data_IF_459416222427
#
_entry.id   IF_459416222427
#
_cell.length_a   1.000
_cell.length_b   1.000
_cell.length_c   1.000
_cell.angle_alpha   90.00
_cell.angle_beta   90.00
_cell.angle_gamma   90.00
#
_symmetry.space_group_name_H-M   'P 1'
#
loop_
_entity.id
_entity.type
_entity.pdbx_description
1 polymer ?
#
# COMPACT_ATOMS: atom_id res chain seq x y z
N UNK A 1 -15.67 -31.58 4.37
CA UNK A 1 -15.73 -30.66 3.65
C UNK A 1 -14.20 -30.89 3.25
N UNK A 2 -13.39 -30.59 1.92
CA UNK A 2 -12.35 -30.77 1.26
C UNK A 2 -11.63 -29.43 1.97
N UNK A 3 -10.23 -29.63 2.82
CA UNK A 3 -9.74 -27.86 2.83
C UNK A 3 -9.35 -27.85 1.89
N UNK A 4 -9.79 -26.19 1.03
CA UNK A 4 -9.12 -25.04 -0.09
C UNK A 4 -7.75 -24.70 0.34
N UNK A 5 -6.40 -25.64 0.11
CA UNK A 5 -5.19 -24.87 0.22
C UNK A 5 -5.14 -23.68 0.14
N UNK A 6 -5.73 -22.68 -0.52
CA UNK A 6 -5.38 -21.61 -0.90
C UNK A 6 -6.95 -21.00 -0.40
N UNK A 7 -7.38 -20.26 0.88
CA UNK A 7 -8.52 -19.72 0.86
C UNK A 7 -9.06 -18.57 0.11
N UNK A 8 -10.12 -19.10 0.44
CA UNK A 8 -11.50 -17.66 -1.03
C UNK A 8 -11.07 -16.57 -1.06
N UNK A 9 -10.77 -15.80 -1.83
CA UNK A 9 -10.76 -14.10 -1.92
C UNK A 9 -9.29 -13.86 -1.50
N UNK A 10 -8.05 -14.92 -1.42
CA UNK A 10 -7.31 -14.55 -1.77
C UNK A 10 -6.38 -14.61 -2.87
N UNK A 11 -5.25 -13.68 -3.09
CA UNK A 11 -3.97 -14.16 -4.00
C UNK A 11 -3.10 -14.65 -3.60
N UNK A 12 -2.14 -15.43 -4.38
CA UNK A 12 -1.36 -16.34 -4.05
C UNK A 12 0.02 -15.58 -3.01
N UNK A 13 -0.15 -14.25 -3.50
CA UNK A 13 0.90 -13.76 -2.37
C UNK A 13 -0.16 -12.46 -2.00
N UNK A 14 0.06 -12.09 -0.38
CA UNK A 14 -0.26 -11.59 -0.19
C UNK A 14 1.04 -10.52 1.05
N UNK A 15 0.94 -9.13 1.04
CA UNK A 15 1.88 -8.39 1.92
C UNK A 15 1.39 -8.59 2.99
N UNK A 16 2.95 -8.87 3.96
CA UNK A 16 2.62 -9.00 5.12
C UNK A 16 3.03 -7.54 6.15
N UNK A 17 2.85 -6.91 6.43
CA UNK A 17 3.88 -5.48 7.11
C UNK A 17 3.99 -5.84 8.48
N UNK A 18 5.23 -5.91 8.80
CA UNK A 18 5.33 -5.10 10.86
C UNK A 18 5.17 -3.93 10.66
N UNK A 19 4.17 -3.20 11.34
CA UNK A 19 4.16 -2.40 11.83
C UNK A 19 4.65 -1.52 13.25
N UNK A 20 5.13 -0.67 13.86
CA UNK A 20 4.92 -0.37 15.55
C UNK A 20 3.71 0.87 15.22
N UNK A 21 2.82 0.46 16.61
CA UNK A 21 1.91 1.29 16.91
C UNK A 21 0.48 0.48 15.82
N UNK A 22 1.03 -1.11 15.09
CA UNK A 22 -0.32 -1.48 14.39
C UNK A 22 -1.72 -1.11 14.37
N UNK A 23 -2.34 -1.01 15.79
CA UNK A 23 -3.88 -0.80 15.72
C UNK A 23 -4.08 0.80 15.36
N UNK A 24 -2.92 1.31 15.89
CA UNK A 24 -3.38 2.84 15.27
C UNK A 24 -3.31 2.55 13.47
N UNK A 25 -1.79 2.00 13.09
CA UNK A 25 -2.21 1.86 11.62
C UNK A 25 -3.55 1.37 10.82
N UNK A 26 -4.34 0.85 11.56
CA UNK A 26 -5.05 -0.03 10.81
C UNK A 26 -6.58 0.97 10.72
N UNK A 27 -6.52 2.03 12.28
CA UNK A 27 -7.32 3.49 12.06
C UNK A 27 -6.92 4.11 10.90
N UNK A 28 -5.22 4.50 10.58
CA UNK A 28 -5.24 5.02 9.70
C UNK A 28 -5.44 4.89 7.79
N UNK A 29 -5.38 3.39 8.01
CA UNK A 29 -6.00 2.51 6.59
C UNK A 29 -7.22 2.53 6.34
N UNK A 30 -8.17 2.52 7.35
CA UNK A 30 -9.70 2.71 7.31
C UNK A 30 -9.87 4.16 6.83
N UNK A 31 -8.98 5.28 7.40
CA UNK A 31 -8.87 6.68 7.46
C UNK A 31 -8.68 7.23 5.86
N UNK A 32 -7.42 6.65 5.57
CA UNK A 32 -6.66 7.18 4.11
C UNK A 32 -7.48 6.24 3.38
N UNK A 33 -7.43 4.96 3.03
CA UNK A 33 -7.46 3.90 1.89
C UNK A 33 -9.13 3.44 1.85
N UNK A 34 -10.19 4.09 2.76
CA UNK A 34 -11.13 2.86 2.92
C UNK A 34 -10.88 1.48 3.67
N UNK A 35 -9.94 0.98 3.93
CA UNK A 35 -9.92 -0.39 4.51
C UNK A 35 -10.66 -0.75 5.26
N UNK A 36 -11.45 -1.89 5.21
CA UNK A 36 -11.90 -2.53 5.98
C UNK A 36 -11.33 -3.56 7.01
N UNK A 37 -11.73 -3.94 7.93
CA UNK A 37 -11.26 -4.56 9.25
C UNK A 37 -11.37 -6.02 8.80
N UNK A 38 -10.79 -7.18 8.41
CA UNK A 38 -11.39 -8.70 8.09
C UNK A 38 -11.42 -9.48 8.96
N UNK A 39 -10.43 -9.17 10.15
CA UNK A 39 -9.94 -9.93 11.23
C UNK A 39 -9.00 -9.37 11.98
N UNK A 40 -8.79 -9.34 13.65
CA UNK A 40 -7.52 -8.86 14.28
C UNK A 40 -7.55 -9.51 15.85
N UNK A 41 -6.40 -10.27 16.01
CA UNK A 41 -6.19 -11.13 16.97
C UNK A 41 -4.95 -9.58 17.46
N UNK A 42 -5.80 -9.09 18.53
CA UNK A 42 -5.10 -8.44 19.59
C UNK A 42 -4.15 -9.07 20.63
N UNK A 43 -3.35 -8.23 20.98
CA UNK A 43 -2.09 -8.97 22.11
C UNK A 43 -2.54 -8.49 23.45
N UNK A 44 -2.63 -9.25 24.39
CA UNK A 44 -3.09 -8.51 26.44
C UNK A 44 -2.06 -6.93 26.27
N UNK A 45 -1.01 -6.76 25.98
CA UNK A 45 -0.36 -5.77 26.01
C UNK A 45 -0.96 -4.57 24.83
N UNK A 46 -2.10 -4.55 24.33
CA UNK A 46 -2.42 -3.58 23.55
C UNK A 46 -1.90 -3.62 21.91
N UNK A 47 -0.53 -4.30 21.54
CA UNK A 47 -0.21 -5.17 19.96
C UNK A 47 -1.32 -5.60 19.32
N UNK A 48 -0.59 -5.66 17.68
CA UNK A 48 -1.55 -6.45 17.04
C UNK A 48 -0.62 -7.39 17.04
N UNK A 49 -1.17 -8.90 17.43
CA UNK A 49 -0.51 -10.29 16.59
C UNK A 49 -0.44 -10.52 15.37
N UNK A 50 -1.93 -10.12 14.96
CA UNK A 50 -2.27 -10.36 13.27
C UNK A 50 -3.17 -9.75 13.02
N UNK A 51 -3.49 -8.93 11.97
CA UNK A 51 -4.58 -8.07 11.77
C UNK A 51 -4.55 -8.61 10.04
N UNK A 52 -5.94 -8.73 9.19
CA UNK A 52 -5.82 -8.53 7.62
C UNK A 52 -7.36 -7.37 8.05
N UNK A 53 -6.62 -6.40 6.30
CA UNK A 53 -7.24 -5.54 5.94
C UNK A 53 -7.83 -5.95 4.68
N UNK A 54 -8.83 -4.68 3.98
CA UNK A 54 -8.85 -5.13 2.77
C UNK A 54 -9.30 -3.79 2.13
N UNK A 55 -8.48 -3.35 1.42
CA UNK A 55 -8.73 -2.12 0.21
C UNK A 55 -8.83 -2.45 -0.95
N UNK A 56 -10.51 -1.94 -1.59
CA UNK A 56 -10.30 -2.87 -2.31
C UNK A 56 -10.75 -3.72 -2.75
N UNK A 57 -10.21 -4.66 -3.63
CA UNK A 57 -10.28 -6.36 -4.01
C UNK A 57 -9.10 -6.64 -3.56
N UNK A 58 -7.68 -5.98 -2.65
CA UNK A 58 -7.01 -6.37 -1.90
C UNK A 58 -6.16 -6.30 -0.76
N UNK A 59 -5.66 -7.54 -0.54
CA UNK A 59 -5.69 -7.89 0.95
C UNK A 59 -4.31 -7.45 1.35
N UNK A 60 -4.28 -6.96 2.72
CA UNK A 60 -3.11 -6.87 3.15
C UNK A 60 -2.84 -7.28 5.09
N UNK A 61 -2.48 -8.00 5.24
CA UNK A 61 -1.70 -8.36 6.69
C UNK A 61 -1.32 -7.33 7.23
N UNK A 62 -0.63 -7.50 8.52
CA UNK A 62 0.11 -7.01 9.76
C UNK A 62 0.08 -7.32 10.96
N UNK A 63 1.11 -6.82 11.41
CA UNK A 63 1.31 -7.30 13.18
C UNK A 63 2.45 -6.50 13.44
N UNK A 64 2.14 -6.32 14.81
CA UNK A 64 3.53 -6.14 15.80
C UNK A 64 4.66 -6.20 15.93
N UNK A 65 5.99 -5.59 15.42
CA UNK A 65 7.48 -6.78 15.55
C UNK A 65 7.36 -6.97 17.30
N UNK A 66 8.51 -7.62 16.90
CA UNK A 66 8.31 -8.86 18.47
C UNK A 66 9.82 -9.14 18.07
N UNK A 67 10.92 -9.47 19.09
CA UNK A 67 12.13 -9.58 18.81
C UNK A 67 12.46 -11.22 18.25
N UNK A 68 11.21 -12.07 18.88
CA UNK A 68 11.51 -13.35 18.25
C UNK A 68 10.45 -13.46 16.81
N UNK A 69 10.28 -11.99 16.26
CA UNK A 69 9.42 -12.69 15.04
C UNK A 69 10.33 -12.10 13.37
N UNK A 70 9.90 -12.75 12.51
CA UNK A 70 10.97 -11.88 11.43
C UNK A 70 10.67 -10.67 10.99
N UNK A 71 9.56 -10.09 10.96
CA UNK A 71 9.03 -8.77 10.20
C UNK A 71 9.35 -7.67 11.04
N UNK A 72 9.95 -6.52 10.74
CA UNK A 72 10.21 -5.35 11.13
C UNK A 72 9.53 -4.23 10.64
N UNK A 73 9.52 -2.55 11.13
CA UNK A 73 9.20 -1.73 11.15
C UNK A 73 10.36 -0.94 9.81
N UNK A 74 9.70 -0.41 8.37
CA UNK A 74 10.38 0.36 8.29
C UNK A 74 11.30 1.68 8.74
N UNK A 75 11.56 1.78 9.54
CA UNK A 75 12.65 3.04 10.27
C UNK A 75 13.70 3.54 9.53
N UNK A 76 14.41 2.41 9.39
CA UNK A 76 15.74 3.15 8.44
C UNK A 76 15.75 2.80 6.72
N UNK A 77 15.47 2.13 6.61
CA UNK A 77 14.69 1.88 4.93
C UNK A 77 13.75 1.35 4.83
N UNK A 78 13.03 1.33 3.54
CA UNK A 78 11.97 0.89 2.98
C UNK A 78 12.53 0.09 1.56
N UNK A 79 12.50 -1.65 1.87
CA UNK A 79 12.75 -2.28 1.23
C UNK A 79 11.36 -2.53 -0.24
N UNK A 80 10.34 -2.90 -0.12
CA UNK A 80 8.70 -2.55 -0.25
C UNK A 80 8.03 -1.51 -0.28
N UNK A 81 7.69 -0.99 -1.60
CA UNK A 81 6.38 -0.55 -2.00
C UNK A 81 5.08 -1.06 -2.63
N UNK A 82 3.93 -0.24 -1.58
CA UNK A 82 2.64 -1.12 -2.07
C UNK A 82 1.85 -0.03 -2.87
N UNK A 83 1.66 -0.87 -4.00
CA UNK A 83 1.16 0.27 -5.55
C UNK A 83 -0.68 -0.26 -5.26
N UNK A 84 -1.27 1.23 -4.71
CA UNK A 84 -2.79 0.98 -4.98
C UNK A 84 -3.43 1.76 -5.70
N UNK A 85 -4.10 1.17 -6.50
CA UNK A 85 -5.29 1.74 -7.90
C UNK A 85 -6.20 2.41 -7.08
N UNK A 86 -6.53 3.07 -7.35
CA UNK A 86 -7.71 3.89 -7.01
C UNK A 86 -8.61 4.66 -8.25
N UNK A 87 -9.84 4.97 -8.14
CA UNK A 87 -10.70 5.78 -8.68
C UNK A 87 -10.52 6.79 -9.73
N UNK A 88 -10.01 7.51 -8.37
CA UNK A 88 -9.72 8.98 -8.16
C UNK A 88 -8.31 9.47 -7.31
N UNK A 89 -6.98 9.37 -7.63
CA UNK A 89 -5.53 9.36 -6.98
C UNK A 89 -5.03 10.87 -6.21
N UNK A 90 -6.32 12.15 -7.49
CA UNK A 90 -5.93 12.91 -6.32
C UNK A 90 -6.69 13.69 -5.36
N UNK A 91 -7.66 12.88 -5.38
CA UNK A 91 -8.54 12.66 -3.87
C UNK A 91 -8.31 11.71 -3.24
N UNK A 92 -7.74 10.79 -3.58
CA UNK A 92 -7.50 9.79 -2.40
C UNK A 92 -5.92 10.10 -1.90
N UNK A 93 -5.10 10.86 -2.43
CA UNK A 93 -3.90 11.36 -1.85
C UNK A 93 -4.24 12.47 -1.13
N UNK A 94 -4.79 13.23 -1.46
CA UNK A 94 -5.05 14.04 -0.35
C UNK A 94 -5.90 13.66 0.71
N UNK A 95 -6.64 12.47 0.61
CA UNK A 95 -7.28 12.20 1.84
C UNK A 95 -6.49 11.48 2.71
N UNK A 96 -5.40 10.83 2.23
CA UNK A 96 -4.57 9.83 2.91
C UNK A 96 -3.33 11.40 3.70
N UNK A 97 -3.04 12.39 3.18
CA UNK A 97 -2.31 13.56 3.96
C UNK A 97 -3.21 14.15 4.87
N UNK A 98 -4.65 14.45 4.33
CA UNK A 98 -5.63 14.57 5.75
C UNK A 98 -5.32 13.46 7.51
N UNK A 99 -5.14 12.05 6.59
CA UNK A 99 -5.16 11.13 7.56
C UNK A 99 -3.76 11.19 8.44
N UNK A 100 -2.98 11.65 7.86
CA UNK A 100 -1.44 12.25 8.55
C UNK A 100 -0.48 11.64 7.65
N UNK A 101 -0.48 11.00 6.14
CA UNK A 101 0.54 10.98 5.26
C UNK A 101 1.42 11.66 4.87
N UNK A 102 2.50 11.64 4.46
CA UNK A 102 3.10 12.30 3.98
C UNK A 102 3.31 12.65 2.07
N UNK A 103 3.67 13.73 1.65
CA UNK A 103 4.51 13.43 0.29
C UNK A 103 5.75 12.74 -0.42
N UNK A 104 5.97 11.88 -0.18
CA UNK A 104 7.37 11.45 -1.36
C UNK A 104 7.23 12.38 -2.48
N UNK A 105 6.55 11.93 -3.56
CA UNK A 105 6.62 12.64 -4.60
C UNK A 105 5.11 13.08 -5.17
N UNK A 106 4.83 14.41 -5.76
CA UNK A 106 3.36 14.64 -6.07
C UNK A 106 2.72 14.37 -7.13
N UNK A 107 1.29 13.97 -7.04
CA UNK A 107 0.60 13.30 -7.91
C UNK A 107 0.73 13.88 -9.29
N UNK A 108 1.34 13.55 -10.40
CA UNK A 108 1.27 13.99 -12.03
C UNK A 108 1.01 12.62 -13.12
N UNK A 109 0.67 13.59 -13.95
CA UNK A 109 1.09 12.32 -15.18
C UNK A 109 2.11 12.07 -15.65
N UNK A 110 1.94 10.98 -15.94
CA UNK A 110 3.41 9.87 -15.97
C UNK A 110 3.46 9.22 -17.55
N UNK A 111 4.66 9.24 -18.25
CA UNK A 111 5.10 8.75 -19.70
C UNK A 111 4.28 7.49 -19.48
N UNK A 112 4.14 6.52 -18.44
CA UNK A 112 3.39 5.49 -18.78
C UNK A 112 1.95 5.10 -18.54
N UNK A 113 1.23 6.11 -18.74
CA UNK A 113 -0.39 6.44 -18.86
C UNK A 113 -0.88 6.60 -17.84
N UNK A 114 -0.76 6.46 -16.44
CA UNK A 114 -1.00 7.02 -15.27
C UNK A 114 -0.94 8.43 -14.64
N UNK A 115 -1.86 8.69 -14.03
CA UNK A 115 -1.65 9.50 -13.11
C UNK A 115 -1.04 8.84 -11.64
N UNK A 116 0.29 9.23 -11.10
CA UNK A 116 0.69 8.86 -9.77
C UNK A 116 1.45 9.54 -9.09
N UNK A 117 1.31 9.67 -8.21
CA UNK A 117 1.93 10.16 -6.88
C UNK A 117 2.41 8.83 -5.85
N UNK A 118 3.25 9.59 -4.45
CA UNK A 118 4.13 8.40 -3.79
C UNK A 118 3.97 9.27 -2.67
N UNK A 119 3.22 8.57 -1.16
CA UNK A 119 3.47 9.08 -0.39
C UNK A 119 4.67 7.94 0.91
N UNK A 120 4.71 8.54 2.02
CA UNK A 120 4.72 7.62 3.10
C UNK A 120 3.61 8.13 4.20
N UNK A 121 3.52 6.79 4.71
CA UNK A 121 2.18 6.61 5.40
C UNK A 121 3.12 6.90 7.23
N UNK A 122 2.28 7.51 8.36
CA UNK A 122 2.80 7.81 9.40
C UNK A 122 3.82 6.65 10.18
N UNK A 123 3.72 5.15 9.77
CA UNK A 123 4.38 4.20 10.02
C UNK A 123 6.13 3.91 9.05
N UNK A 124 5.69 4.60 7.91
CA UNK A 124 6.88 4.45 7.20
C UNK A 124 6.67 4.14 6.04
N UNK A 125 5.57 3.33 5.63
CA UNK A 125 5.78 1.85 4.73
C UNK A 125 5.52 3.06 3.72
N UNK A 126 5.78 3.07 2.15
CA UNK A 126 6.07 3.79 0.73
C UNK A 126 4.40 3.24 0.22
N UNK A 127 3.85 4.23 -0.41
CA UNK A 127 2.11 3.48 -1.19
C UNK A 127 2.64 4.30 -2.43
N UNK A 128 2.50 4.15 -3.52
CA UNK A 128 2.15 4.33 -4.66
C UNK A 128 1.10 4.25 -4.80
N UNK A 129 0.28 5.41 -5.27
CA UNK A 129 -1.04 5.67 -5.51
C UNK A 129 -1.29 6.14 -6.98
N UNK A 130 -1.94 5.06 -7.48
CA UNK A 130 -2.47 5.22 -9.23
C UNK A 130 -4.15 5.55 -9.68
N UNK A 131 -4.44 6.53 -10.78
CA UNK A 131 -5.52 5.97 -11.67
C UNK A 131 -4.65 6.43 -12.74
N UNK A 132 -5.41 5.44 -13.63
CA UNK A 132 -5.23 5.15 -14.79
C UNK A 132 -6.12 5.89 -16.07
N UNK A 133 -4.91 6.49 -16.55
CA UNK A 133 -5.52 8.06 -17.43
C UNK A 133 -5.64 7.73 -18.94
N UNK A 134 -4.29 6.50 -19.65
CA UNK A 134 -4.20 6.49 -20.97
C UNK A 134 -3.97 4.61 -20.80
N UNK A 135 -4.52 4.07 -21.73
CA UNK A 135 -3.95 2.65 -22.19
C UNK A 135 -3.05 2.50 -23.25
N UNK A 136 -2.10 2.05 -23.07
CA UNK A 136 -0.92 2.23 -23.77
C UNK A 136 -0.41 0.78 -23.39
N UNK A 137 0.23 0.43 -25.41
CA UNK A 137 0.80 -0.61 -25.40
C UNK A 137 2.75 -0.63 -24.57
N UNK A 138 3.02 -1.75 -24.22
CA UNK A 138 4.49 -1.64 -24.29
C UNK A 138 5.18 -0.86 -24.87
N UNK A 139 5.23 -0.98 -26.47
CA UNK A 139 5.69 -0.03 -27.21
C UNK A 139 5.88 1.03 -27.06
N UNK A 140 4.19 1.90 -27.03
CA UNK A 140 4.35 2.91 -26.85
C UNK A 140 4.58 3.30 -25.47
N UNK A 141 4.86 2.55 -24.37
CA UNK A 141 4.94 3.44 -23.04
C UNK A 141 6.60 3.17 -23.31
N UNK A 142 7.75 2.46 -23.80
CA UNK A 142 9.13 2.30 -23.97
C UNK A 142 9.41 3.01 -25.21
N UNK A 143 8.83 3.78 -26.37
CA UNK A 143 8.89 4.87 -27.10
C UNK A 143 8.95 6.05 -26.33
N UNK A 144 8.34 6.07 -25.42
CA UNK A 144 7.59 7.81 -24.45
C UNK A 144 8.89 7.67 -23.49
N UNK A 145 9.74 6.51 -22.48
CA UNK A 145 10.83 6.55 -21.89
C UNK A 145 12.15 6.89 -22.43
N UNK A 146 12.24 6.03 -23.58
CA UNK A 146 13.33 6.30 -24.21
C UNK A 146 13.53 8.07 -24.49
N UNK A 147 12.57 8.88 -24.87
CA UNK A 147 12.45 10.52 -25.63
C UNK A 147 12.68 11.20 -23.81
N UNK A 148 12.22 10.44 -22.68
CA UNK A 148 11.91 11.41 -21.46
C UNK A 148 13.61 11.53 -21.04
N UNK A 149 13.91 9.94 -21.10
CA UNK A 149 15.46 9.52 -20.58
C UNK A 149 16.63 10.16 -21.60
N UNK A 150 16.55 10.60 -22.63
CA UNK A 150 17.50 11.00 -23.15
C UNK A 150 17.61 12.39 -22.85
N UNK A 151 16.18 12.84 -22.50
CA UNK A 151 16.18 14.64 -22.17
C UNK A 151 17.16 15.22 -20.65
N UNK A 152 17.58 14.42 -20.47
CA UNK A 152 18.44 14.38 -18.99
C UNK A 152 20.16 14.21 -19.00
#
# INVERSE_FOLDING_TARGET
>A
MSVKPIPEGYHSITPYLGIHKAAEAIDFYKKAFGATEVMRLAMPDGGIGHAELRIGDSAIMLGSPCDQGPLSNPDQAVSVGLHLYVTDVDKSFQRALEAGATTVSEVKDQFYGDRSGTLKDPYGHLWFLASRKEDLTEEQIKQRAMEMFSQG
#
